data_IF_387853798646
#
_entry.id   IF_387853798646
#
_cell.length_a   1.000
_cell.length_b   1.000
_cell.length_c   1.000
_cell.angle_alpha   90.00
_cell.angle_beta   90.00
_cell.angle_gamma   90.00
#
_symmetry.space_group_name_H-M   'P 1'
#
loop_
_entity.id
_entity.type
_entity.pdbx_description
1 polymer ?
#
# COMPACT_ATOMS: atom_id res chain seq x y z
N UNK A 1 -14.06 -13.48 -11.64
CA UNK A 1 -12.79 -13.16 -11.31
C UNK A 1 -12.64 -11.85 -10.39
N UNK A 2 -12.51 -11.51 -9.54
CA UNK A 2 -13.35 -10.54 -8.72
C UNK A 2 -11.40 -10.00 -8.66
N UNK A 3 -10.81 -8.73 -9.80
CA UNK A 3 -9.76 -8.06 -9.66
C UNK A 3 -9.60 -7.22 -8.37
N UNK A 4 -8.74 -7.03 -7.86
CA UNK A 4 -8.23 -6.19 -7.12
C UNK A 4 -8.71 -4.88 -7.27
N UNK A 5 -9.22 -4.37 -6.35
CA UNK A 5 -9.90 -2.96 -6.98
C UNK A 5 -8.03 -1.95 -6.37
N UNK A 6 -7.40 -1.70 -7.51
CA UNK A 6 -5.73 -0.75 -7.18
C UNK A 6 -6.32 0.57 -7.59
N UNK A 7 -6.26 1.58 -6.77
CA UNK A 7 -6.50 2.89 -7.02
C UNK A 7 -5.00 3.89 -7.07
N UNK A 8 -4.98 4.23 -8.05
CA UNK A 8 -4.04 4.92 -7.79
C UNK A 8 -4.48 6.94 -6.92
N UNK A 9 -2.85 7.18 -6.06
CA UNK A 9 -3.72 8.50 -5.54
C UNK A 9 -2.27 9.86 -6.05
N UNK A 10 -2.57 10.44 -5.41
CA UNK A 10 -2.02 11.50 -5.22
C UNK A 10 -0.80 11.71 -4.82
N UNK A 11 0.83 11.36 -5.14
CA UNK A 11 1.89 11.30 -5.08
C UNK A 11 2.27 12.07 -3.80
N UNK A 12 2.01 13.39 -3.97
CA UNK A 12 2.49 14.63 -3.11
C UNK A 12 1.36 14.60 -1.88
N UNK A 13 -0.01 14.13 -1.67
CA UNK A 13 -0.38 14.18 -0.60
C UNK A 13 -0.20 12.63 -0.02
N UNK A 14 -0.14 11.70 -0.45
CA UNK A 14 0.62 10.55 0.38
C UNK A 14 2.14 10.79 0.51
N UNK A 15 2.82 11.48 -0.37
CA UNK A 15 3.98 11.36 0.62
C UNK A 15 3.85 12.58 1.81
N UNK A 16 3.31 13.39 1.99
CA UNK A 16 2.66 13.81 3.57
C UNK A 16 2.09 12.96 4.49
N UNK A 17 1.39 12.44 3.88
CA UNK A 17 0.99 11.13 4.91
C UNK A 17 1.85 9.97 5.33
N UNK A 18 2.76 9.35 4.50
CA UNK A 18 4.05 8.50 4.64
C UNK A 18 5.13 9.55 5.76
N UNK A 19 5.53 10.55 5.70
CA UNK A 19 6.23 11.25 6.38
C UNK A 19 5.75 11.13 7.96
N UNK A 20 3.97 11.89 8.12
CA UNK A 20 3.26 11.27 9.05
C UNK A 20 3.52 10.70 9.75
N UNK A 21 3.44 8.73 8.78
CA UNK A 21 3.25 7.54 9.26
C UNK A 21 4.57 7.02 10.12
N UNK A 22 5.50 7.66 9.00
CA UNK A 22 7.42 7.62 10.15
C UNK A 22 6.88 8.38 11.31
N UNK A 23 6.74 9.71 11.30
CA UNK A 23 7.28 10.49 12.53
C UNK A 23 5.96 9.80 13.55
N UNK A 24 4.85 9.02 13.03
CA UNK A 24 3.73 8.09 14.43
C UNK A 24 4.58 7.02 14.74
N UNK A 25 5.22 6.64 13.71
CA UNK A 25 5.69 5.34 14.10
C UNK A 25 4.78 3.72 13.23
N UNK A 26 3.72 4.21 12.80
CA UNK A 26 2.76 3.66 12.32
C UNK A 26 3.45 3.07 10.46
N UNK A 27 4.35 3.33 10.18
CA UNK A 27 4.41 3.04 9.05
C UNK A 27 5.32 1.40 9.29
N UNK A 28 4.68 0.93 8.01
CA UNK A 28 5.41 -0.54 8.48
C UNK A 28 5.85 -0.88 6.70
N UNK A 29 6.89 -1.90 6.84
CA UNK A 29 7.42 -2.01 5.54
C UNK A 29 8.24 -3.62 5.88
N UNK A 30 8.26 -4.18 4.22
CA UNK A 30 8.42 -5.25 3.97
C UNK A 30 9.15 -5.99 5.02
N UNK A 31 10.20 -5.49 5.33
CA UNK A 31 11.44 -6.20 6.57
C UNK A 31 10.95 -6.29 7.91
N UNK A 32 9.61 -5.58 8.42
CA UNK A 32 9.59 -5.62 9.40
C UNK A 32 8.43 -7.00 9.45
N UNK A 33 8.74 -8.64 9.24
CA UNK A 33 7.68 -9.78 8.62
C UNK A 33 6.86 -9.34 9.71
N UNK A 34 7.09 -9.87 10.87
CA UNK A 34 5.65 -9.87 11.89
C UNK A 34 4.68 -8.91 11.49
N UNK A 35 4.84 -7.61 12.43
CA UNK A 35 4.15 -6.19 11.82
C UNK A 35 3.45 -6.18 10.74
N UNK A 36 3.96 -6.77 9.25
CA UNK A 36 3.69 -6.69 7.95
C UNK A 36 2.41 -7.70 7.81
N UNK A 37 2.63 -9.22 8.15
CA UNK A 37 2.36 -10.40 8.17
C UNK A 37 0.63 -10.21 8.95
N UNK A 38 0.32 -9.48 10.10
CA UNK A 38 -0.47 -9.47 11.24
C UNK A 38 -1.20 -8.18 9.97
N UNK A 39 -0.79 -7.39 9.52
CA UNK A 39 -1.59 -6.70 8.68
C UNK A 39 -1.88 -7.01 7.82
N UNK A 40 -0.82 -8.00 6.98
CA UNK A 40 -1.87 -8.45 5.71
C UNK A 40 -3.06 -9.50 5.95
N UNK A 41 -2.81 -10.25 7.12
CA UNK A 41 -3.75 -11.51 7.62
C UNK A 41 -4.69 -11.02 7.83
N UNK A 42 -4.73 -9.67 9.01
CA UNK A 42 -5.99 -8.89 9.51
C UNK A 42 -6.94 -8.08 8.29
N UNK A 43 -6.16 -7.74 7.08
CA UNK A 43 -6.75 -7.03 6.53
C UNK A 43 -6.94 -8.00 4.77
N UNK A 44 -6.67 -9.17 4.65
CA UNK A 44 -7.43 -9.88 3.51
C UNK A 44 -6.22 -9.42 2.32
N UNK A 45 -5.41 -9.13 2.91
CA UNK A 45 -4.40 -8.27 1.70
C UNK A 45 -3.75 -9.13 0.77
N UNK A 46 -3.81 -9.15 -0.94
CA UNK A 46 -3.86 -9.99 -2.01
C UNK A 46 -2.54 -9.36 -2.21
N UNK A 47 -0.96 -9.75 -1.76
CA UNK A 47 -0.06 -9.52 -2.25
C UNK A 47 0.41 -9.45 -3.26
N UNK A 48 0.59 -10.95 -3.83
CA UNK A 48 0.60 -11.27 -5.37
C UNK A 48 0.09 -10.54 -5.99
N UNK A 49 -1.08 -10.72 -6.49
CA UNK A 49 -2.39 -10.09 -6.79
C UNK A 49 -1.82 -8.42 -7.24
N UNK A 50 -1.81 -7.68 -5.69
CA UNK A 50 -1.11 -6.66 -6.05
C UNK A 50 0.34 -6.04 -6.99
N UNK A 51 0.82 -6.54 -6.31
CA UNK A 51 2.21 -6.56 -7.22
C UNK A 51 2.50 -7.07 -8.69
N UNK A 52 1.66 -8.11 -9.00
CA UNK A 52 1.56 -8.28 -10.30
C UNK A 52 1.35 -7.49 -11.09
N UNK A 53 -0.23 -6.57 -10.38
CA UNK A 53 -0.58 -5.67 -11.14
C UNK A 53 0.22 -4.33 -11.45
N UNK A 54 0.97 -3.98 -10.05
CA UNK A 54 1.65 -2.86 -10.29
C UNK A 54 3.17 -2.66 -10.93
N UNK A 55 3.84 -3.85 -11.14
CA UNK A 55 4.75 -4.08 -11.50
C UNK A 55 4.44 -4.48 -12.87
N UNK A 56 3.25 -4.81 -13.59
CA UNK A 56 3.34 -4.79 -15.01
C UNK A 56 2.30 -3.31 -15.34
N UNK A 57 2.73 -2.26 -14.91
CA UNK A 57 2.75 -1.00 -15.18
C UNK A 57 3.55 -0.22 -14.79
N UNK A 58 4.28 -0.23 -13.75
CA UNK A 58 5.55 0.70 -12.86
C UNK A 58 6.79 -0.49 -12.58
N UNK A 59 8.00 0.45 -12.48
CA UNK A 59 9.30 -0.35 -12.11
C UNK A 59 9.77 0.38 -10.87
N UNK A 60 10.49 -0.43 -9.95
CA UNK A 60 10.79 0.39 -8.79
C UNK A 60 10.32 0.41 -7.90
N UNK A 61 8.75 -0.10 -7.40
CA UNK A 61 7.66 0.35 -6.36
C UNK A 61 8.36 -0.66 -5.26
N UNK A 62 7.88 0.12 -4.65
CA UNK A 62 8.25 0.28 -2.83
C UNK A 62 6.89 -0.25 -2.20
N UNK A 63 7.11 -1.35 -1.58
CA UNK A 63 5.80 -1.38 -1.18
C UNK A 63 5.81 -1.28 0.71
N UNK A 64 4.80 -0.26 1.11
CA UNK A 64 4.60 -0.07 2.19
C UNK A 64 3.20 0.15 2.79
N UNK A 65 3.06 -0.24 4.50
CA UNK A 65 1.67 0.01 5.03
C UNK A 65 1.60 0.63 5.71
N UNK A 66 0.89 1.68 5.72
CA UNK A 66 0.39 3.00 7.08
C UNK A 66 -0.67 2.02 7.28
N UNK A 67 -0.11 2.11 9.03
CA UNK A 67 -1.12 1.39 10.02
C UNK A 67 -1.96 2.88 10.69
N UNK A 68 -2.24 3.74 10.20
CA UNK A 68 -3.14 5.24 10.65
C UNK A 68 -4.74 4.32 10.41
N UNK A 69 -5.46 5.22 11.03
CA UNK A 69 -6.52 5.54 11.08
C UNK A 69 -6.63 6.18 9.34
N UNK A 70 -8.00 5.81 8.83
CA UNK A 70 -8.90 6.52 7.62
C UNK A 70 -8.27 8.04 7.90
N UNK A 71 -8.24 9.30 6.39
CA UNK A 71 -8.12 8.17 5.07
C UNK A 71 -6.67 7.40 4.55
N UNK A 72 -5.76 7.47 5.23
CA UNK A 72 -4.49 6.77 4.68
C UNK A 72 -4.24 5.47 5.26
N UNK A 73 -4.80 4.87 6.26
CA UNK A 73 -4.89 3.93 6.89
C UNK A 73 -5.08 2.38 5.26
N UNK A 74 -3.65 1.82 4.89
CA UNK A 74 -4.24 0.75 3.95
C UNK A 74 -2.81 0.21 3.39
N UNK A 75 -2.14 -0.46 2.84
CA UNK A 75 -1.46 -1.06 1.96
C UNK A 75 -1.26 -0.32 0.64
N UNK A 76 0.05 0.20 0.21
CA UNK A 76 0.47 0.94 -0.89
C UNK A 76 1.54 0.58 -1.56
N UNK A 77 1.95 0.33 -2.47
CA UNK A 77 3.20 1.07 -3.44
C UNK A 77 3.30 1.76 -4.51
N UNK A 78 4.64 2.41 -3.86
CA UNK A 78 4.95 3.63 -4.79
C UNK A 78 6.48 3.63 -5.26
N UNK A 79 6.43 4.36 -6.22
CA UNK A 79 7.76 4.76 -6.42
C UNK A 79 8.72 6.45 -6.60
N UNK A 80 9.39 6.85 -5.98
CA UNK A 80 9.88 8.10 -5.87
C UNK A 80 10.18 8.64 -7.13
N UNK A 81 10.79 7.40 -8.06
CA UNK A 81 11.48 7.39 -9.16
C UNK A 81 10.26 8.16 -10.76
N UNK A 82 9.52 7.44 -10.52
CA UNK A 82 8.02 7.93 -11.25
C UNK A 82 7.01 8.47 -10.52
N UNK A 83 7.13 8.81 -9.34
CA UNK A 83 6.54 9.69 -8.31
C UNK A 83 4.57 9.60 -8.73
N UNK A 84 4.80 7.92 -8.43
CA UNK A 84 3.61 7.16 -8.35
C UNK A 84 3.04 6.44 -6.85
N UNK A 85 1.82 6.54 -7.29
CA UNK A 85 1.53 5.59 -5.55
C UNK A 85 0.20 4.95 -5.89
N UNK A 86 0.06 3.19 -5.73
CA UNK A 86 -1.13 2.78 -5.67
C UNK A 86 -1.17 2.31 -4.27
N UNK A 87 -2.32 2.13 -4.33
CA UNK A 87 -3.45 1.56 -3.05
C UNK A 87 -4.49 0.41 -3.51
N UNK A 88 -3.86 -0.58 -2.69
CA UNK A 88 -4.65 -1.45 -2.84
C UNK A 88 -6.18 -1.40 -2.22
N UNK A 89 -7.22 -1.68 -2.55
CA UNK A 89 -8.54 -1.49 -1.94
C UNK A 89 -9.32 -3.10 -1.97
N UNK A 90 -9.61 -3.55 -0.66
CA UNK A 90 -10.65 -4.72 -1.16
C UNK A 90 -11.34 -4.57 -2.15
N UNK A 91 -11.39 -5.55 -3.18
CA UNK A 91 -12.90 -5.69 -3.70
C UNK A 91 -14.26 -5.44 -2.79
N UNK A 92 -15.30 -4.85 -2.88
CA UNK A 92 -16.58 -4.83 -1.98
C UNK A 92 -16.94 -6.76 -2.04
N UNK A 93 -17.19 -7.27 -1.06
CA UNK A 93 -17.65 -8.55 -1.01
C UNK A 93 -19.32 -8.58 -0.88
N UNK A 94 -19.18 -8.85 -2.43
CA UNK A 94 -20.59 -9.18 -3.10
C UNK A 94 -20.92 -10.63 -2.44
#
# INVERSE_FOLDING_TARGET
MSRPTVVQLNFQEFKKALENAVAQGTRIIPREKDRWEAYVAANRVRELNFQAYARGKYENLEAVIIDAGPPWGGYYMWSAAEEVVLRWERPPEQ
#
